data_IF_884782568937
#
_entry.id   IF_884782568937
#
_cell.length_a   1.000
_cell.length_b   1.000
_cell.length_c   1.000
_cell.angle_alpha   90.00
_cell.angle_beta   90.00
_cell.angle_gamma   90.00
#
_symmetry.space_group_name_H-M   'P 1'
#
loop_
_entity.id
_entity.type
_entity.pdbx_description
1 polymer ?
2 non-polymer ?
3 non-polymer ?
4 non-polymer ?
5 non-polymer ?
6 water ?
#
# COMPACT_ATOMS: atom_id res chain seq x y z
N UNK A 1 -11.12 0.32 6.59
CA UNK A 1 -10.66 -0.73 7.56
C UNK A 1 -9.22 -1.16 7.26
N UNK A 2 -8.28 -0.61 8.03
CA UNK A 2 -6.84 -0.70 7.74
C UNK A 2 -6.04 -1.71 8.59
N UNK A 3 -6.73 -2.50 9.42
CA UNK A 3 -6.04 -3.38 10.39
C UNK A 3 -5.13 -4.44 9.72
N UNK A 4 -5.69 -5.26 8.82
CA UNK A 4 -4.95 -6.37 8.18
C UNK A 4 -3.75 -5.88 7.34
N UNK A 5 -3.94 -4.76 6.64
CA UNK A 5 -2.86 -4.17 5.84
C UNK A 5 -1.69 -3.68 6.72
N UNK A 6 -2.04 -2.91 7.75
CA UNK A 6 -1.09 -2.46 8.75
C UNK A 6 -0.34 -3.61 9.37
N UNK A 7 -1.04 -4.71 9.65
CA UNK A 7 -0.35 -5.90 10.17
C UNK A 7 0.62 -6.45 9.12
N UNK A 8 0.17 -6.58 7.88
CA UNK A 8 1.03 -7.10 6.81
C UNK A 8 2.25 -6.20 6.62
N UNK A 9 2.06 -4.88 6.69
CA UNK A 9 3.19 -3.95 6.58
C UNK A 9 4.22 -4.18 7.68
N UNK A 10 3.77 -4.34 8.92
CA UNK A 10 4.70 -4.55 10.05
C UNK A 10 5.50 -5.83 9.91
N UNK A 11 4.82 -6.93 9.60
CA UNK A 11 5.50 -8.21 9.38
C UNK A 11 6.57 -8.10 8.30
N UNK A 12 6.25 -7.48 7.17
CA UNK A 12 7.19 -7.40 6.06
C UNK A 12 8.29 -6.36 6.23
N UNK A 13 8.04 -5.26 6.93
CA UNK A 13 9.04 -4.16 7.00
C UNK A 13 9.81 -4.03 8.32
N UNK A 14 9.27 -4.55 9.42
CA UNK A 14 9.84 -4.29 10.76
C UNK A 14 9.61 -2.86 11.25
N UNK A 15 8.61 -2.18 10.68
CA UNK A 15 8.26 -0.80 11.03
C UNK A 15 6.78 -0.74 11.26
N UNK A 16 6.35 0.13 12.17
CA UNK A 16 4.94 0.41 12.33
C UNK A 16 4.32 0.89 11.01
N UNK A 17 3.11 0.45 10.71
CA UNK A 17 2.36 0.96 9.56
C UNK A 17 2.25 2.50 9.54
N UNK A 18 2.24 3.11 10.72
CA UNK A 18 2.23 4.57 10.85
C UNK A 18 3.39 5.26 10.13
N UNK A 19 4.52 4.56 10.01
CA UNK A 19 5.68 5.07 9.27
C UNK A 19 5.45 5.21 7.76
N UNK A 20 4.43 4.51 7.25
CA UNK A 20 4.00 4.63 5.87
C UNK A 20 2.70 5.41 5.72
N UNK A 21 2.26 6.10 6.77
CA UNK A 21 1.04 6.92 6.69
C UNK A 21 1.53 8.35 6.47
N UNK A 22 0.89 9.04 5.53
CA UNK A 22 1.32 10.34 5.02
C UNK A 22 2.74 10.36 4.46
N UNK A 23 3.31 9.19 4.18
CA UNK A 23 4.64 9.13 3.61
C UNK A 23 4.57 9.64 2.20
N UNK A 24 5.48 10.54 1.88
CA UNK A 24 5.59 11.12 0.56
C UNK A 24 4.30 11.75 0.09
N UNK A 25 4.08 11.63 -1.22
CA UNK A 25 2.94 12.22 -1.88
C UNK A 25 1.77 11.28 -2.09
N UNK A 26 1.99 9.96 -1.92
CA UNK A 26 0.96 8.94 -2.19
C UNK A 26 0.52 8.01 -1.05
N UNK A 27 1.32 7.81 -0.01
CA UNK A 27 0.94 6.87 1.03
C UNK A 27 0.03 7.58 2.04
N UNK A 28 -1.17 7.02 2.23
CA UNK A 28 -2.23 7.67 3.00
C UNK A 28 -3.36 7.98 2.05
N UNK A 29 -4.48 8.50 2.54
CA UNK A 29 -5.64 8.68 1.66
C UNK A 29 -5.34 9.65 0.51
N UNK A 30 -5.86 9.30 -0.68
CA UNK A 30 -5.64 10.08 -1.89
C UNK A 30 -4.20 10.06 -2.36
N UNK A 31 -3.76 11.17 -2.94
CA UNK A 31 -2.41 11.27 -3.47
C UNK A 31 -2.46 11.95 -4.82
N UNK A 32 -1.38 12.65 -5.14
CA UNK A 32 -1.31 13.44 -6.37
C UNK A 32 0.13 13.85 -6.61
N UNK A 33 0.37 14.41 -7.80
CA UNK A 33 1.67 14.97 -8.18
C UNK A 33 2.71 13.85 -8.30
N UNK A 34 4.01 14.15 -8.22
CA UNK A 34 5.01 13.17 -8.61
C UNK A 34 5.55 12.46 -7.38
N UNK A 35 5.67 11.11 -7.44
CA UNK A 35 6.12 10.36 -6.27
C UNK A 35 7.56 10.71 -5.91
N UNK A 36 7.78 10.97 -4.63
CA UNK A 36 9.09 11.42 -4.16
C UNK A 36 10.18 10.36 -4.23
N UNK A 37 9.83 9.08 -4.10
CA UNK A 37 10.81 7.99 -4.08
C UNK A 37 10.12 6.62 -4.34
N UNK A 38 10.90 5.54 -4.24
CA UNK A 38 10.44 4.20 -4.62
C UNK A 38 9.33 3.65 -3.73
N UNK A 39 9.47 3.84 -2.44
CA UNK A 39 8.40 3.56 -1.49
C UNK A 39 7.08 4.26 -1.87
N UNK A 40 7.18 5.53 -2.26
CA UNK A 40 6.01 6.31 -2.65
C UNK A 40 5.41 5.73 -3.94
N UNK A 41 6.26 5.24 -4.85
CA UNK A 41 5.76 4.54 -6.04
C UNK A 41 4.93 3.32 -5.65
N UNK A 42 5.38 2.56 -4.65
CA UNK A 42 4.61 1.41 -4.16
C UNK A 42 3.19 1.84 -3.87
N UNK A 43 3.06 2.98 -3.18
CA UNK A 43 1.75 3.54 -2.82
C UNK A 43 0.93 4.04 -4.00
N UNK A 44 1.60 4.68 -4.97
CA UNK A 44 0.96 5.04 -6.26
C UNK A 44 0.43 3.78 -6.96
N UNK A 45 1.27 2.76 -7.09
CA UNK A 45 0.82 1.46 -7.63
C UNK A 45 -0.34 0.88 -6.79
N UNK A 46 -0.25 0.96 -5.47
CA UNK A 46 -1.31 0.43 -4.59
C UNK A 46 -2.64 1.17 -4.79
N UNK A 47 -2.61 2.50 -4.83
CA UNK A 47 -3.77 3.31 -5.25
C UNK A 47 -4.37 2.83 -6.61
N UNK A 48 -3.50 2.63 -7.60
CA UNK A 48 -3.93 2.10 -8.90
C UNK A 48 -4.60 0.75 -8.74
N UNK A 49 -3.96 -0.13 -7.97
CA UNK A 49 -4.52 -1.46 -7.66
C UNK A 49 -5.94 -1.37 -7.10
N UNK A 50 -6.12 -0.50 -6.12
CA UNK A 50 -7.46 -0.30 -5.56
C UNK A 50 -8.46 0.24 -6.60
N UNK A 51 -8.04 1.19 -7.43
CA UNK A 51 -8.89 1.68 -8.54
C UNK A 51 -9.42 0.55 -9.44
N UNK A 52 -8.54 -0.38 -9.84
CA UNK A 52 -8.95 -1.55 -10.64
C UNK A 52 -9.99 -2.41 -9.91
N UNK A 53 -9.81 -2.56 -8.60
CA UNK A 53 -10.72 -3.35 -7.79
C UNK A 53 -12.10 -2.70 -7.70
N UNK A 54 -12.12 -1.38 -7.54
CA UNK A 54 -13.40 -0.62 -7.55
C UNK A 54 -14.11 -0.78 -8.90
N UNK A 55 -13.38 -0.64 -9.99
CA UNK A 55 -13.96 -0.84 -11.31
C UNK A 55 -14.51 -2.26 -11.49
N UNK A 56 -13.92 -3.24 -10.81
CA UNK A 56 -14.44 -4.62 -10.79
C UNK A 56 -15.68 -4.87 -9.92
N UNK A 57 -16.14 -3.88 -9.15
CA UNK A 57 -17.29 -4.03 -8.26
C UNK A 57 -16.93 -4.33 -6.81
N UNK A 58 -15.62 -4.42 -6.50
CA UNK A 58 -15.14 -4.66 -5.13
C UNK A 58 -15.10 -3.35 -4.37
N UNK A 59 -14.88 -3.43 -3.06
CA UNK A 59 -14.73 -2.25 -2.19
C UNK A 59 -13.47 -2.38 -1.32
N UNK A 60 -12.28 -2.33 -1.95
CA UNK A 60 -11.05 -2.72 -1.26
C UNK A 60 -10.68 -1.90 -0.01
N UNK A 61 -11.22 -0.70 0.12
CA UNK A 61 -11.08 0.07 1.37
C UNK A 61 -11.69 -0.64 2.56
N UNK A 62 -12.72 -1.44 2.31
CA UNK A 62 -13.48 -2.10 3.36
C UNK A 62 -13.35 -3.63 3.44
N UNK A 63 -12.92 -4.29 2.36
CA UNK A 63 -12.93 -5.77 2.31
C UNK A 63 -12.09 -6.30 3.48
N UNK A 64 -12.55 -7.38 4.10
CA UNK A 64 -11.82 -8.07 5.16
C UNK A 64 -11.27 -9.33 4.53
N UNK A 65 -9.97 -9.57 4.68
CA UNK A 65 -9.37 -10.78 4.12
C UNK A 65 -8.59 -11.52 5.18
N UNK A 66 -8.04 -12.66 4.79
CA UNK A 66 -7.17 -13.45 5.65
C UNK A 66 -5.84 -13.62 4.99
N UNK A 67 -4.79 -13.61 5.80
CA UNK A 67 -3.46 -13.89 5.30
C UNK A 67 -2.53 -14.45 6.37
N UNK A 68 -1.50 -15.15 5.88
CA UNK A 68 -0.38 -15.63 6.71
C UNK A 68 0.95 -15.37 6.02
N UNK A 69 2.00 -15.41 6.83
CA UNK A 69 3.36 -15.19 6.40
C UNK A 69 4.25 -16.34 6.88
N UNK A 70 4.62 -17.21 5.96
CA UNK A 70 5.66 -18.21 6.20
C UNK A 70 6.95 -17.76 5.51
N UNK A 71 7.94 -18.64 5.50
CA UNK A 71 9.16 -18.45 4.73
C UNK A 71 8.90 -18.49 3.22
N UNK A 72 7.86 -19.22 2.80
CA UNK A 72 7.44 -19.24 1.38
C UNK A 72 6.89 -17.89 0.89
N UNK A 73 6.40 -17.07 1.82
CA UNK A 73 5.91 -15.73 1.51
C UNK A 73 4.53 -15.46 2.10
N UNK A 74 3.80 -14.55 1.47
CA UNK A 74 2.52 -14.12 2.00
C UNK A 74 1.50 -14.95 1.29
N UNK A 75 0.64 -15.59 2.08
CA UNK A 75 -0.47 -16.35 1.54
C UNK A 75 -1.76 -15.57 1.77
N UNK A 76 -2.53 -15.38 0.70
CA UNK A 76 -3.74 -14.58 0.72
C UNK A 76 -4.95 -15.47 0.64
N UNK A 77 -6.01 -15.08 1.34
CA UNK A 77 -7.22 -15.90 1.39
C UNK A 77 -8.43 -15.08 1.75
N UNK A 78 -9.59 -15.71 1.64
CA UNK A 78 -10.85 -15.01 1.88
C UNK A 78 -11.99 -15.70 1.20
N UNK A 79 -13.18 -15.42 1.71
CA UNK A 79 -14.42 -16.04 1.25
C UNK A 79 -14.72 -15.64 -0.18
N UNK A 80 -14.52 -14.35 -0.48
CA UNK A 80 -14.85 -13.80 -1.80
C UNK A 80 -13.62 -13.45 -2.63
N UNK A 81 -13.82 -13.45 -3.95
CA UNK A 81 -12.80 -13.05 -4.89
C UNK A 81 -12.33 -11.62 -4.63
N UNK A 82 -13.26 -10.73 -4.30
CA UNK A 82 -12.89 -9.35 -3.96
C UNK A 82 -11.98 -9.25 -2.75
N UNK A 83 -12.21 -10.10 -1.76
CA UNK A 83 -11.39 -10.10 -0.54
C UNK A 83 -9.97 -10.56 -0.86
N UNK A 84 -9.89 -11.58 -1.73
CA UNK A 84 -8.60 -12.15 -2.13
C UNK A 84 -7.84 -11.15 -3.02
N UNK A 85 -8.58 -10.44 -3.85
CA UNK A 85 -7.98 -9.38 -4.68
C UNK A 85 -7.41 -8.26 -3.85
N UNK A 86 -8.16 -7.84 -2.82
CA UNK A 86 -7.67 -6.80 -1.92
C UNK A 86 -6.36 -7.21 -1.28
N UNK A 87 -6.31 -8.44 -0.76
CA UNK A 87 -5.08 -8.99 -0.17
C UNK A 87 -3.91 -8.97 -1.15
N UNK A 88 -4.17 -9.30 -2.42
CA UNK A 88 -3.14 -9.29 -3.46
C UNK A 88 -2.58 -7.90 -3.72
N UNK A 89 -3.47 -6.91 -3.88
CA UNK A 89 -3.03 -5.52 -3.95
C UNK A 89 -2.16 -5.16 -2.74
N UNK A 90 -2.62 -5.49 -1.53
CA UNK A 90 -1.87 -5.15 -0.32
C UNK A 90 -0.51 -5.85 -0.25
N UNK A 91 -0.50 -7.12 -0.67
CA UNK A 91 0.68 -7.96 -0.63
C UNK A 91 1.78 -7.36 -1.48
N UNK A 92 1.45 -7.08 -2.73
CA UNK A 92 2.38 -6.45 -3.65
C UNK A 92 2.92 -5.12 -3.08
N UNK A 93 2.09 -4.36 -2.38
CA UNK A 93 2.54 -3.13 -1.71
C UNK A 93 3.50 -3.39 -0.54
N UNK A 94 3.18 -4.38 0.29
CA UNK A 94 3.99 -4.72 1.43
C UNK A 94 5.35 -5.21 0.98
N UNK A 95 5.35 -6.04 -0.07
CA UNK A 95 6.59 -6.56 -0.65
C UNK A 95 7.43 -5.45 -1.28
N UNK A 96 6.75 -4.55 -1.99
CA UNK A 96 7.39 -3.36 -2.53
C UNK A 96 8.02 -2.51 -1.39
N UNK A 97 7.30 -2.33 -0.27
CA UNK A 97 7.87 -1.57 0.88
C UNK A 97 9.13 -2.24 1.44
N UNK A 98 9.05 -3.55 1.71
CA UNK A 98 10.21 -4.33 2.15
C UNK A 98 11.39 -4.16 1.21
N UNK A 99 11.12 -4.38 -0.07
CA UNK A 99 12.15 -4.39 -1.09
C UNK A 99 12.90 -3.03 -1.20
N UNK A 100 12.19 -1.95 -0.92
CA UNK A 100 12.78 -0.63 -0.99
C UNK A 100 13.11 -0.10 0.39
N UNK A 101 13.28 -0.98 1.37
CA UNK A 101 13.69 -0.53 2.71
C UNK A 101 14.98 0.28 2.68
N UNK A 102 15.86 -0.02 1.72
CA UNK A 102 17.13 0.67 1.54
C UNK A 102 17.07 2.17 1.33
N UNK A 103 16.02 2.65 0.67
CA UNK A 103 15.87 4.08 0.36
C UNK A 103 14.76 4.76 1.16
N UNK A 104 14.11 4.02 2.06
CA UNK A 104 13.16 4.64 2.98
C UNK A 104 13.88 5.77 3.73
N UNK A 105 13.32 6.98 3.69
CA UNK A 105 13.89 8.15 4.37
C UNK A 105 12.85 8.77 5.28
N UNK A 106 13.24 8.98 6.54
CA UNK A 106 12.34 9.53 7.57
C UNK A 106 11.83 10.94 7.26
N UNK A 107 12.62 11.73 6.51
CA UNK A 107 12.20 13.06 6.06
C UNK A 107 10.89 13.05 5.25
N UNK A 108 10.62 11.97 4.52
CA UNK A 108 9.38 11.87 3.75
C UNK A 108 8.16 11.40 4.55
N UNK A 109 8.36 10.88 5.76
CA UNK A 109 7.23 10.57 6.64
C UNK A 109 6.56 11.88 7.12
N UNK A 110 5.23 11.90 7.07
CA UNK A 110 4.44 13.07 7.41
C UNK A 110 4.80 14.24 6.50
N UNK A 111 4.67 13.98 5.20
CA UNK A 111 5.10 14.94 4.19
C UNK A 111 4.07 16.04 4.04
N UNK A 112 4.50 17.32 4.19
CA UNK A 112 3.55 18.39 3.90
C UNK A 112 3.08 18.30 2.45
N UNK A 113 1.76 18.21 2.27
CA UNK A 113 1.16 18.00 0.94
C UNK A 113 1.42 19.19 -0.03
N UNK A 114 1.71 20.36 0.54
CA UNK A 114 2.13 21.55 -0.22
C UNK A 114 3.47 21.34 -0.95
N UNK A 115 4.27 20.39 -0.48
CA UNK A 115 5.59 20.12 -1.05
C UNK A 115 5.51 19.14 -2.25
N UNK A 116 4.32 18.63 -2.54
CA UNK A 116 4.10 17.76 -3.71
C UNK A 116 3.86 18.57 -4.98
N UNK A 117 4.76 18.41 -5.94
CA UNK A 117 4.74 19.14 -7.21
C UNK A 117 4.97 18.20 -8.40
N UNK A 118 4.74 18.73 -9.60
CA UNK A 118 4.88 17.98 -10.84
C UNK A 118 3.52 17.52 -11.37
N UNK A 119 3.54 16.72 -12.45
CA UNK A 119 2.35 16.07 -12.95
C UNK A 119 2.01 14.86 -12.10
N UNK A 120 0.81 14.33 -12.29
CA UNK A 120 0.39 13.09 -11.68
C UNK A 120 0.61 12.00 -12.72
N UNK A 121 1.53 11.04 -12.45
CA UNK A 121 1.72 9.93 -13.39
C UNK A 121 0.49 9.04 -13.47
N UNK A 122 0.16 8.53 -14.67
CA UNK A 122 -1.06 7.76 -14.80
C UNK A 122 -0.85 6.33 -14.28
N UNK A 123 -1.92 5.57 -14.10
CA UNK A 123 -1.78 4.15 -13.74
C UNK A 123 -1.21 3.36 -14.91
X LIG B 1 -2.74 6.86 -1.21
X LIG C 1 -6.44 -6.75 -10.35
X LIG C 1 -6.59 -5.75 -11.38
X LIG C 1 -4.99 -6.95 -9.89
X LIG C 1 -4.29 -5.71 -9.95
X LIG C 1 -4.90 -7.47 -8.44
X LIG C 1 -3.90 -8.49 -8.32
X LIG D 1 -2.71 8.08 -9.64
X LIG D 1 -3.65 9.15 -9.22
X LIG D 1 -2.99 6.67 -8.72
X LIG D 1 -3.14 7.63 -11.23
X LIG E 1 -5.80 5.80 -0.38
X LIG E 1 -6.18 4.61 -0.41
X LIG E 1 -7.09 4.17 -1.16
X LIG E 1 -5.47 3.58 0.51
X LIG E 1 -4.16 4.05 0.95
X LIG E 1 -3.90 4.24 2.29
X LIG E 1 -4.87 4.83 3.11
X LIG E 1 -4.60 5.02 4.45
X LIG E 1 -3.36 4.62 4.92
X LIG E 1 -2.44 4.05 4.11
X LIG E 1 -2.69 3.85 2.80
X LIG E 1 -1.56 3.29 2.30
X LIG E 1 -1.31 2.91 1.02
X LIG E 1 -0.97 1.78 0.68
X LIG E 1 -1.43 4.00 -0.04
X LIG E 1 -1.72 5.15 0.24
X LIG E 1 -1.29 3.58 -1.28
X LIG E 1 -0.68 3.15 3.28
X LIG E 1 0.71 2.53 3.12
X LIG E 1 -1.21 3.62 4.41
X LIG E 1 -0.61 3.67 5.83
X LIG E 1 -1.22 2.69 6.67
X LIG E 1 -1.42 2.95 8.04
X LIG E 1 -2.02 1.99 8.88
X LIG E 1 -2.31 2.30 10.74
X LIG E 1 -2.43 0.77 8.35
X LIG E 1 -2.25 0.50 7.00
X LIG E 1 -1.65 1.45 6.17
#
# INVERSE_FOLDING_TARGET
NLVQFGVMIEKMTGKSALQYNDYGCYCGIGGSHWPVDQTDWCCHAHDCCYGRLEKLGCEPKLEKYLFSVSERGIFCAGRTTCQRLTCECDKRAALCFRRNLGTYNRKYAHYPNKLCTGPTPPC
CA CA
GOL C1 O1 C2 O2 C3 O3
DMS S O C1 C2
7W6 OAM CAL OAN CAK OAJ CAA CAB CAC CAD CAE CAF CAI CAO OAQ CAP OAS NAR CAH CAT NAG CAU CAV CBA CAZ BRB CAY CAX CAW
#
